data_IF_466484351663
#
_entry.id   IF_466484351663
#
_cell.length_a   1.000
_cell.length_b   1.000
_cell.length_c   1.000
_cell.angle_alpha   90.00
_cell.angle_beta   90.00
_cell.angle_gamma   90.00
#
_symmetry.space_group_name_H-M   'P 1'
#
loop_
_entity.id
_entity.type
_entity.pdbx_description
1 polymer ?
#
# COMPACT_ATOMS: atom_id res chain seq x y z
N UNK A 1 13.79 14.45 35.67
CA UNK A 1 13.10 14.55 34.75
C UNK A 1 12.58 13.07 34.32
N UNK A 2 11.24 13.10 34.68
CA UNK A 2 11.17 11.83 34.95
C UNK A 2 10.21 11.03 33.74
N UNK A 3 11.01 10.05 32.70
CA UNK A 3 11.15 9.55 32.14
C UNK A 3 9.76 8.43 31.64
N UNK A 4 8.92 8.23 33.20
CA UNK A 4 8.00 7.36 33.17
C UNK A 4 6.64 7.55 32.85
N UNK A 5 6.68 9.26 32.72
CA UNK A 5 5.14 9.59 32.62
C UNK A 5 5.10 9.44 30.90
N UNK A 6 5.93 9.36 29.81
CA UNK A 6 5.92 8.94 28.63
C UNK A 6 5.48 7.35 28.12
N UNK A 7 5.73 6.22 29.18
CA UNK A 7 5.90 4.90 29.05
C UNK A 7 4.48 4.67 29.24
N UNK A 8 3.04 5.59 29.59
CA UNK A 8 1.76 5.49 30.45
C UNK A 8 0.58 5.41 29.07
N UNK A 9 1.13 5.72 28.03
CA UNK A 9 -0.10 6.38 27.05
C UNK A 9 0.30 5.62 25.71
N UNK A 10 0.87 4.30 25.38
CA UNK A 10 0.86 3.53 24.24
C UNK A 10 0.98 1.70 24.51
N UNK A 11 0.03 1.57 24.21
CA UNK A 11 -0.26 -0.31 24.11
C UNK A 11 0.56 -0.01 22.88
N UNK A 12 1.61 -1.46 23.44
CA UNK A 12 2.90 -1.54 22.77
C UNK A 12 2.38 -1.68 21.46
N UNK A 13 2.81 -0.87 20.64
CA UNK A 13 2.73 -0.67 19.39
C UNK A 13 3.52 -1.62 18.84
N UNK A 14 3.10 -2.95 17.88
CA UNK A 14 4.13 -4.11 17.55
C UNK A 14 4.96 -3.24 16.33
N UNK A 15 5.98 -2.97 16.49
CA UNK A 15 7.06 -2.09 15.49
C UNK A 15 7.33 -3.45 14.41
N UNK A 16 7.46 -4.23 14.44
CA UNK A 16 8.01 -5.34 13.34
C UNK A 16 7.00 -5.28 12.53
N UNK A 17 5.03 -5.32 12.97
CA UNK A 17 4.07 -5.38 12.45
C UNK A 17 4.05 -4.30 11.06
N UNK A 18 4.67 -3.42 11.97
CA UNK A 18 4.46 -1.79 11.25
C UNK A 18 5.54 -1.99 10.11
N UNK A 19 7.16 -2.41 10.27
CA UNK A 19 8.26 -2.66 9.82
C UNK A 19 7.52 -3.16 8.49
N UNK A 20 6.96 -4.37 8.22
CA UNK A 20 6.59 -5.11 7.63
C UNK A 20 5.78 -4.79 6.55
N UNK A 21 4.64 -3.98 7.48
CA UNK A 21 3.63 -3.41 6.27
C UNK A 21 3.98 -2.40 5.62
N UNK A 22 4.82 -1.82 5.85
CA UNK A 22 5.85 -0.73 5.03
C UNK A 22 6.75 -1.21 4.15
N UNK A 23 7.28 -2.25 4.41
CA UNK A 23 8.04 -3.21 3.31
C UNK A 23 7.28 -3.90 1.92
N UNK A 24 5.81 -4.02 2.96
CA UNK A 24 4.93 -4.61 1.57
C UNK A 24 4.61 -3.61 0.58
N UNK A 25 4.24 -2.58 1.63
CA UNK A 25 3.78 -1.00 0.90
C UNK A 25 4.42 -0.48 -0.14
N UNK A 26 6.66 -0.48 0.25
CA UNK A 26 7.15 -0.24 -0.78
C UNK A 26 7.16 -1.53 -2.33
N UNK A 27 7.23 -2.71 -1.78
CA UNK A 27 7.50 -3.96 -2.76
C UNK A 27 5.84 -3.26 -4.20
N UNK A 28 4.88 -2.99 -3.26
CA UNK A 28 3.47 -2.90 -4.04
C UNK A 28 4.03 -1.19 -5.04
N UNK A 29 4.46 -0.18 -4.15
CA UNK A 29 3.94 1.22 -4.91
C UNK A 29 5.16 1.10 -5.85
N UNK A 30 6.87 0.65 -5.93
CA UNK A 30 7.49 0.96 -6.97
C UNK A 30 8.83 0.11 -6.83
N UNK A 31 8.85 -0.97 -6.11
CA UNK A 31 9.89 -1.68 -6.10
C UNK A 31 10.42 -2.30 -7.46
N UNK A 32 9.41 -2.52 -7.98
CA UNK A 32 9.52 -3.36 -9.03
C UNK A 32 10.10 -2.89 -10.24
N UNK A 33 9.60 -1.87 -10.55
CA UNK A 33 10.38 -0.59 -11.63
C UNK A 33 11.02 0.14 -11.38
N UNK A 34 11.53 0.22 -10.07
CA UNK A 34 13.37 1.05 -9.64
C UNK A 34 14.06 -0.46 -9.96
N UNK A 35 13.66 -1.74 -9.42
CA UNK A 35 14.34 -3.04 -9.68
C UNK A 35 14.74 -3.41 -11.67
N UNK A 36 13.63 -3.10 -12.33
CA UNK A 36 13.68 -3.06 -13.51
C UNK A 36 14.64 -2.21 -14.92
N UNK A 37 14.22 -1.10 -14.11
CA UNK A 37 15.15 -0.26 -15.14
C UNK A 37 16.50 -0.25 -15.02
N UNK A 38 16.57 -0.18 -13.31
CA UNK A 38 17.99 -0.54 -12.90
C UNK A 38 18.60 -1.54 -13.48
N UNK A 39 18.00 -2.88 -13.65
CA UNK A 39 18.91 -4.19 -14.17
C UNK A 39 18.89 -3.82 -16.68
N UNK A 40 17.87 -2.73 -16.41
CA UNK A 40 17.98 -2.19 -17.89
C UNK A 40 19.38 -1.74 -18.33
N UNK A 41 19.82 -0.52 -17.04
CA UNK A 41 20.53 0.29 -17.69
C UNK A 41 22.27 -0.42 -17.20
N UNK A 42 22.66 -1.16 -15.56
CA UNK A 42 23.29 -1.58 -15.41
C UNK A 42 23.89 -2.96 -15.85
N UNK A 43 22.91 -3.69 -16.87
CA UNK A 43 23.05 -4.84 -17.18
C UNK A 43 23.95 -5.90 -16.26
N UNK A 44 23.83 -5.84 -15.10
CA UNK A 44 24.07 -6.85 -13.91
C UNK A 44 23.46 -8.06 -14.01
N UNK A 45 23.82 -9.72 -13.87
CA UNK A 45 23.30 -10.61 -13.87
C UNK A 45 22.37 -10.72 -12.58
N UNK A 46 22.83 -10.22 -11.43
CA UNK A 46 22.14 -10.78 -10.14
C UNK A 46 20.72 -9.35 -10.33
N UNK A 47 20.82 -8.17 -10.94
CA UNK A 47 19.50 -7.19 -11.04
C UNK A 47 18.39 -7.61 -11.79
N UNK A 48 19.06 -8.91 -13.37
CA UNK A 48 18.01 -9.18 -13.64
C UNK A 48 17.40 -10.21 -13.00
N UNK A 49 18.07 -11.42 -12.00
CA UNK A 49 17.78 -12.12 -11.50
C UNK A 49 16.37 -11.88 -10.37
N UNK A 50 17.11 -10.36 -9.67
CA UNK A 50 15.90 -9.84 -8.64
C UNK A 50 14.33 -9.48 -9.31
N UNK A 51 14.86 -8.59 -10.86
CA UNK A 51 13.78 -8.55 -11.71
C UNK A 51 12.91 -9.59 -11.86
N UNK A 52 13.29 -10.54 -12.34
CA UNK A 52 12.33 -11.76 -12.69
C UNK A 52 11.98 -11.99 -11.22
N UNK A 53 11.98 -12.11 -10.27
CA UNK A 53 11.49 -12.89 -9.19
C UNK A 53 10.44 -11.31 -8.35
N UNK A 54 10.87 -10.07 -9.02
CA UNK A 54 9.62 -8.97 -8.69
C UNK A 54 8.52 -8.79 -9.47
N UNK A 55 8.69 -9.81 -10.82
CA UNK A 55 7.79 -9.88 -11.97
C UNK A 55 6.63 -10.93 -11.97
N UNK A 56 5.36 -10.94 -11.70
CA UNK A 56 4.53 -11.83 -11.64
C UNK A 56 4.92 -12.93 -12.99
N UNK A 57 4.42 -14.34 -12.58
CA UNK A 57 4.27 -15.52 -13.14
C UNK A 57 3.05 -15.37 -14.10
N UNK A 58 2.98 -15.72 -15.51
CA UNK A 58 1.68 -15.54 -16.14
C UNK A 58 0.64 -16.77 -15.80
N UNK A 59 0.83 -17.92 -15.14
CA UNK A 59 -0.08 -18.87 -14.83
C UNK A 59 0.76 -19.96 -13.99
N UNK A 60 1.71 -20.12 -14.61
CA UNK A 60 2.16 -21.85 -14.10
C UNK A 60 3.29 -21.64 -13.92
N UNK A 61 3.63 -20.95 -12.04
CA UNK A 61 4.67 -20.23 -11.95
C UNK A 61 4.70 -20.00 -10.37
N UNK A 62 5.66 -19.72 -9.97
CA UNK A 62 5.98 -19.24 -8.23
C UNK A 62 6.90 -18.35 -8.27
N UNK A 63 7.10 -16.59 -8.15
CA UNK A 63 7.50 -15.71 -8.10
C UNK A 63 7.74 -15.61 -6.38
N UNK A 64 8.97 -14.66 -6.24
CA UNK A 64 8.91 -13.80 -4.70
C UNK A 64 8.05 -12.63 -4.76
N UNK A 65 7.38 -12.37 -5.58
CA UNK A 65 6.29 -11.37 -5.99
C UNK A 65 4.82 -11.76 -5.38
N UNK A 66 4.71 -12.92 -5.59
CA UNK A 66 3.37 -13.99 -5.61
C UNK A 66 3.56 -14.05 -3.95
N UNK A 67 4.50 -14.08 -2.92
CA UNK A 67 4.07 -13.88 -1.81
C UNK A 67 3.44 -12.94 -1.12
N UNK A 68 3.52 -11.58 -1.54
CA UNK A 68 3.28 -10.28 -0.87
C UNK A 68 1.62 -10.16 -0.61
N UNK A 69 1.04 -11.04 -1.36
CA UNK A 69 -0.46 -11.22 -1.08
C UNK A 69 -0.87 -12.40 0.02
N UNK A 70 -0.45 -13.60 0.36
CA UNK A 70 -0.22 -14.04 1.24
C UNK A 70 0.55 -13.43 2.68
N UNK A 71 1.17 -13.07 2.34
CA UNK A 71 2.03 -12.18 3.87
C UNK A 71 1.17 -10.93 4.09
N UNK A 72 0.02 -10.27 3.35
CA UNK A 72 -0.24 -8.67 3.51
C UNK A 72 -1.59 -9.82 4.78
N UNK A 73 -2.28 -10.74 3.64
CA UNK A 73 -3.56 -11.81 4.35
C UNK A 73 -2.72 -11.71 5.89
N UNK A 74 -1.49 -12.90 6.05
CA UNK A 74 -1.41 -12.90 7.14
C UNK A 74 -1.14 -12.13 8.09
N UNK A 75 -0.15 -10.77 8.10
CA UNK A 75 -0.15 -9.50 8.87
C UNK A 75 -2.06 -8.85 9.15
N UNK A 76 -2.86 -9.01 8.48
CA UNK A 76 -3.94 -8.70 8.33
C UNK A 76 -4.72 -9.55 9.76
N UNK A 77 -4.31 -10.64 9.24
CA UNK A 77 -5.17 -11.78 10.30
C UNK A 77 -4.38 -11.21 12.09
N UNK A 78 -3.06 -11.09 12.05
CA UNK A 78 -2.36 -11.25 13.25
C UNK A 78 -2.79 -9.75 13.94
N UNK A 79 -3.03 -8.81 12.78
CA UNK A 79 -3.22 -7.55 13.77
C UNK A 79 -4.72 -7.88 14.04
N UNK A 80 -5.85 -8.41 13.46
CA UNK A 80 -6.91 -8.41 13.73
C UNK A 80 -6.91 -9.18 15.68
N UNK A 81 -6.29 -10.42 15.36
CA UNK A 81 -6.39 -11.15 16.76
C UNK A 81 -6.03 -10.27 17.92
N UNK A 82 -5.10 -9.62 17.44
CA UNK A 82 -4.05 -8.64 18.43
C UNK A 82 -4.90 -7.31 19.01
N UNK A 83 -5.98 -6.82 18.19
CA UNK A 83 -6.81 -6.02 18.30
C UNK A 83 -8.17 -6.37 19.02
N UNK A 84 -8.57 -7.62 18.96
CA UNK A 84 -9.27 -7.95 19.46
C UNK A 84 -9.33 -8.39 21.16
N UNK A 85 -8.34 -9.06 20.95
CA UNK A 85 -7.47 -9.54 22.50
C UNK A 85 -7.80 -8.29 23.50
N UNK A 86 -7.20 -7.30 23.18
CA UNK A 86 -6.75 -5.91 23.67
C UNK A 86 -7.94 -5.24 23.79
N UNK A 87 -9.19 -5.31 23.10
CA UNK A 87 -10.66 -5.19 23.49
C UNK A 87 -11.55 -6.39 24.34
N UNK A 88 -11.14 -7.04 24.35
CA UNK A 88 -11.98 -8.25 25.44
C UNK A 88 -11.26 -7.79 26.89
N UNK A 89 -9.68 -6.89 26.89
CA UNK A 89 -9.15 -7.04 28.37
C UNK A 89 -9.41 -5.98 29.30
N UNK A 90 -10.07 -5.43 27.95
CA UNK A 90 -10.92 -3.44 27.89
C UNK A 90 -12.12 -3.78 28.54
N UNK A 91 -12.73 -5.19 28.55
CA UNK A 91 -14.19 -5.45 28.95
C UNK A 91 -15.32 -5.09 27.55
N UNK A 92 -14.87 -4.75 26.74
CA UNK A 92 -15.62 -3.94 25.75
C UNK A 92 -16.95 -5.01 25.29
N UNK A 93 -17.78 -4.79 25.22
CA UNK A 93 -19.27 -5.60 24.71
C UNK A 93 -18.86 -6.08 23.65
N UNK A 94 -19.31 -7.36 23.14
CA UNK A 94 -19.01 -8.22 21.80
C UNK A 94 -19.76 -7.73 21.55
N UNK A 95 -20.77 -7.66 21.39
CA UNK A 95 -22.19 -6.48 20.12
C UNK A 95 -21.32 -5.45 19.60
N UNK A 96 -21.09 -4.57 20.67
CA UNK A 96 -20.36 -3.49 19.98
C UNK A 96 -18.88 -3.42 19.08
N UNK A 97 -18.47 -4.88 19.11
CA UNK A 97 -17.13 -5.22 18.82
C UNK A 97 -17.83 -5.83 17.29
N UNK A 98 -18.74 -6.78 17.12
CA UNK A 98 -19.26 -7.19 15.72
C UNK A 98 -19.82 -5.90 14.89
N UNK A 99 -20.65 -4.66 16.07
CA UNK A 99 -21.10 -4.03 15.23
C UNK A 99 -20.29 -3.02 14.21
N UNK A 100 -18.36 -3.10 15.26
CA UNK A 100 -17.92 -2.51 14.37
C UNK A 100 -17.16 -3.37 13.06
N UNK A 101 -17.19 -4.37 13.24
CA UNK A 101 -16.56 -5.22 12.73
C UNK A 101 -17.32 -5.19 11.31
N UNK A 102 -18.70 -5.39 11.29
CA UNK A 102 -19.67 -5.06 10.20
C UNK A 102 -19.33 -3.86 9.32
N UNK A 103 -19.26 -2.53 10.43
CA UNK A 103 -19.40 -1.05 9.74
C UNK A 103 -18.22 -1.11 8.76
N UNK A 104 -16.92 -1.63 9.40
CA UNK A 104 -15.60 -1.26 8.33
C UNK A 104 -15.83 -2.45 7.08
N UNK A 105 -16.20 -3.69 7.68
CA UNK A 105 -16.51 -4.36 6.51
C UNK A 105 -17.45 -4.18 5.28
N UNK A 106 -18.23 -3.46 5.61
CA UNK A 106 -19.75 -2.45 4.90
C UNK A 106 -19.36 -1.26 4.38
N UNK A 107 -18.10 -0.33 5.20
CA UNK A 107 -17.19 0.88 4.17
C UNK A 107 -16.74 0.20 2.94
N UNK A 108 -15.57 -0.75 3.08
CA UNK A 108 -14.20 -1.76 2.36
C UNK A 108 -15.34 -2.19 1.14
N UNK A 109 -16.34 -2.35 1.57
CA UNK A 109 -17.28 -3.15 0.05
C UNK A 109 -17.66 -1.31 -0.54
N UNK A 110 -18.31 -0.71 -0.28
CA UNK A 110 -18.49 0.46 -0.94
C UNK A 110 -18.19 1.19 -1.39
N UNK A 111 -17.00 1.29 -0.85
CA UNK A 111 -15.55 1.45 -1.30
C UNK A 111 -14.84 0.74 -2.40
N UNK A 112 -14.78 -0.33 -2.84
CA UNK A 112 -14.77 -1.15 -3.95
C UNK A 112 -15.72 -1.23 -5.15
N UNK A 113 -16.96 -0.89 -4.03
CA UNK A 113 -18.21 -0.77 -5.58
C UNK A 113 -18.20 0.54 -6.04
N UNK A 114 -17.37 1.60 -5.38
CA UNK A 114 -16.97 3.28 -5.69
C UNK A 114 -15.85 3.07 -6.95
N UNK A 115 -14.82 1.97 -7.11
CA UNK A 115 -13.79 1.72 -8.31
C UNK A 115 -14.54 1.33 -9.00
N UNK A 116 -15.39 -0.13 -8.67
CA UNK A 116 -15.56 -0.53 -9.90
C UNK A 116 -16.53 0.32 -10.98
N UNK A 117 -17.41 1.44 -10.14
CA UNK A 117 -18.32 2.28 -10.37
C UNK A 117 -18.04 3.45 -11.55
N UNK A 118 -16.63 3.71 -11.11
CA UNK A 118 -15.33 4.28 -11.81
C UNK A 118 -15.16 3.82 -12.85
N UNK A 119 -14.73 2.85 -12.58
CA UNK A 119 -14.36 1.96 -13.85
C UNK A 119 -14.85 1.91 -15.10
N UNK A 120 -16.43 1.67 -14.68
CA UNK A 120 -17.66 1.61 -15.88
C UNK A 120 -17.55 2.81 -16.22
N UNK A 121 -17.77 3.68 -15.24
CA UNK A 121 -18.07 5.24 -16.40
C UNK A 121 -16.94 5.80 -17.19
N UNK A 122 -15.72 5.35 -16.71
CA UNK A 122 -14.64 5.52 -17.63
C UNK A 122 -15.21 5.05 -19.34
N UNK A 123 -15.69 4.01 -19.27
CA UNK A 123 -15.69 3.49 -20.65
C UNK A 123 -16.78 4.37 -21.25
N UNK A 124 -17.08 5.21 -20.91
CA UNK A 124 -18.39 5.96 -21.87
C UNK A 124 -17.93 7.35 -21.71
N UNK A 125 -17.25 7.66 -20.50
CA UNK A 125 -16.23 8.94 -21.43
C UNK A 125 -14.98 8.93 -21.99
N UNK A 126 -14.78 9.55 -23.16
CA UNK A 126 -13.78 9.69 -23.80
C UNK A 126 -11.97 10.64 -23.16
N UNK A 127 -12.75 10.10 -22.13
CA UNK A 127 -11.08 11.00 -21.52
C UNK A 127 -9.42 10.79 -22.57
N UNK A 128 -9.27 9.78 -22.96
CA UNK A 128 -8.47 9.83 -24.21
C UNK A 128 -7.86 10.76 -24.87
N UNK A 129 -9.16 11.73 -25.34
CA UNK A 129 -9.33 12.36 -26.22
C UNK A 129 -8.62 13.97 -25.36
N UNK A 130 -9.26 13.72 -24.63
CA UNK A 130 -9.01 14.64 -23.65
C UNK A 130 -8.08 15.50 -23.10
N UNK A 131 -7.28 14.36 -22.80
CA UNK A 131 -5.58 14.48 -22.34
C UNK A 131 -5.04 14.37 -23.13
N UNK A 132 -4.90 14.12 -24.59
CA UNK A 132 -4.36 14.39 -25.75
C UNK A 132 -4.47 15.74 -26.40
N UNK A 133 -5.70 16.37 -26.31
CA UNK A 133 -5.69 17.92 -26.48
C UNK A 133 -5.13 19.03 -25.72
N UNK A 134 -5.51 18.45 -23.75
CA UNK A 134 -4.74 19.24 -22.90
C UNK A 134 -3.11 19.06 -23.13
N UNK A 135 -2.60 18.00 -23.37
CA UNK A 135 -1.34 18.02 -23.07
C UNK A 135 -0.37 17.68 -24.73
N UNK A 136 -0.72 19.12 -25.26
CA UNK A 136 0.25 19.29 -26.29
C UNK A 136 1.48 20.26 -26.05
N UNK A 137 2.15 19.51 -25.28
CA UNK A 137 3.38 19.67 -25.39
C UNK A 137 4.97 18.88 -24.32
N UNK A 138 6.01 19.27 -24.92
CA UNK A 138 7.12 18.35 -24.81
C UNK A 138 7.22 17.62 -23.76
N UNK A 139 8.08 16.37 -24.14
CA UNK A 139 9.58 15.61 -23.56
C UNK A 139 10.28 16.39 -23.20
N UNK A 140 10.34 16.87 -21.57
CA UNK A 140 11.66 16.76 -20.95
C UNK A 140 12.39 14.91 -20.81
N UNK A 141 13.06 14.38 -21.81
CA UNK A 141 13.87 13.37 -21.77
C UNK A 141 14.62 13.21 -20.40
N UNK A 142 13.61 13.14 -19.09
CA UNK A 142 14.69 12.88 -17.99
C UNK A 142 14.84 11.41 -17.91
N UNK A 143 15.87 10.71 -17.35
CA UNK A 143 16.08 9.49 -17.26
C UNK A 143 14.48 8.83 -16.91
N UNK A 144 14.61 7.53 -17.00
CA UNK A 144 12.98 7.31 -16.40
C UNK A 144 13.34 6.82 -15.48
N UNK A 145 14.89 6.14 -14.39
CA UNK A 145 14.94 5.73 -13.24
C UNK A 145 14.49 7.19 -12.52
N UNK A 146 14.92 8.53 -12.64
CA UNK A 146 14.56 9.94 -11.96
C UNK A 146 13.42 9.88 -12.16
N UNK A 147 12.09 9.43 -12.93
CA UNK A 147 11.11 9.77 -13.16
C UNK A 147 10.43 8.66 -11.98
N UNK A 148 11.11 7.97 -12.05
CA UNK A 148 10.06 6.71 -11.36
C UNK A 148 10.77 7.39 -9.79
N UNK A 149 11.77 7.51 -9.29
CA UNK A 149 12.00 7.73 -8.39
C UNK A 149 11.38 9.30 -7.52
N UNK A 150 11.08 9.85 -8.67
CA UNK A 150 10.53 11.15 -8.41
C UNK A 150 8.66 10.80 -8.19
N UNK A 151 7.94 9.84 -8.47
CA UNK A 151 6.95 9.44 -8.65
C UNK A 151 6.83 8.74 -7.55
N UNK A 152 8.02 7.50 -6.89
CA UNK A 152 7.95 6.72 -5.57
C UNK A 152 7.96 7.99 -4.35
N UNK A 153 8.48 8.95 -4.51
CA UNK A 153 9.19 9.91 -3.47
C UNK A 153 7.57 10.81 -3.55
N UNK A 154 6.81 11.28 -4.77
CA UNK A 154 5.32 11.77 -4.38
C UNK A 154 4.66 10.78 -3.64
N UNK A 155 4.52 9.94 -3.87
CA UNK A 155 3.75 8.94 -3.08
C UNK A 155 3.89 8.85 -1.95
N UNK A 156 4.99 8.76 -1.81
CA UNK A 156 5.51 8.97 -0.30
C UNK A 156 5.47 9.94 0.43
N UNK A 157 5.50 10.93 0.02
CA UNK A 157 5.59 12.80 0.35
C UNK A 157 4.00 12.67 0.92
N UNK A 158 2.82 12.11 -0.48
CA UNK A 158 1.46 12.05 -0.22
C UNK A 158 0.93 11.45 0.74
N UNK A 159 1.47 10.11 0.80
CA UNK A 159 1.02 9.28 2.59
C UNK A 159 1.73 9.70 3.69
N UNK A 160 3.23 10.35 3.46
CA UNK A 160 2.84 10.93 4.76
C UNK A 160 2.96 12.39 5.38
N UNK A 161 2.03 13.20 3.97
CA UNK A 161 1.07 14.54 4.23
C UNK A 161 0.08 13.36 4.94
N UNK A 162 -0.45 12.79 4.36
CA UNK A 162 -2.01 12.55 4.89
C UNK A 162 -1.89 11.70 5.96
N UNK A 163 -0.51 10.89 6.51
CA UNK A 163 -0.22 10.48 7.84
C UNK A 163 -0.22 11.14 8.98
N UNK A 164 0.02 12.66 8.83
CA UNK A 164 0.70 13.90 9.44
C UNK A 164 -0.61 14.70 9.75
N UNK A 165 -1.50 14.91 8.57
CA UNK A 165 -2.68 15.66 9.16
C UNK A 165 -3.92 14.33 9.71
N UNK A 166 -3.85 13.12 9.89
CA UNK A 166 -4.61 12.15 10.10
C UNK A 166 -5.70 11.81 9.53
N UNK A 167 -5.94 12.08 8.48
CA UNK A 167 -6.77 11.48 7.45
C UNK A 167 -7.32 10.46 7.26
N UNK A 168 -6.33 9.48 7.03
CA UNK A 168 -5.83 8.20 6.79
C UNK A 168 -7.27 7.26 7.44
N UNK A 169 -6.98 7.76 8.81
CA UNK A 169 -8.03 6.40 9.42
C UNK A 169 -8.74 6.95 11.07
N UNK A 170 -9.72 8.00 11.04
CA UNK A 170 -10.40 7.68 12.35
C UNK A 170 -11.97 7.41 11.64
N UNK A 171 -11.74 6.20 11.21
CA UNK A 171 -12.77 5.06 11.25
C UNK A 171 -12.41 3.95 12.55
#
# INVERSE_FOLDING_TARGET
>A
MDDRFYRLNRAERLVSLDALRGFDMFLIAGAENMVRLSAEYTNWAVLKHVEAELHHAEWDGFTFFDLIFPLFMFLAGVSFAFSLNKRLERGDSLTALHGHVVQRGLLLVLLGMISVFIYIAQQFIAFRDITHLLLHDEQMKLHPLFIELMMFAMKWLLLYYLYCKKIFFRV
#
